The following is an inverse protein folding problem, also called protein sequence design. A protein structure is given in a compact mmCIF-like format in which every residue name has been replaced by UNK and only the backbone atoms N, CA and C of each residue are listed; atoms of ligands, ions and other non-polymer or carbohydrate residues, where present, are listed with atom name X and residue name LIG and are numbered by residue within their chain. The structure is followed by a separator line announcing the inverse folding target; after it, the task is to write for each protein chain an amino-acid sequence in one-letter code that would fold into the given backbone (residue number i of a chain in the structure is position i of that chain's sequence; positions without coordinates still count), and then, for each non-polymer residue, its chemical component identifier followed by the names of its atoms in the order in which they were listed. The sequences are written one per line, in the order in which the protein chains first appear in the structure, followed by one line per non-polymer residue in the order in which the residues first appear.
data_IF_406264455404
#
_entry.id   IF_406264455404
#
_cell.length_a   1.000
_cell.length_b   1.000
_cell.length_c   1.000
_cell.angle_alpha   90.00
_cell.angle_beta   90.00
_cell.angle_gamma   90.00
#
_symmetry.space_group_name_H-M   'P 1'
#
loop_
_entity.id
_entity.type
_entity.pdbx_description
1 polymer ?
#
# COMPACT_ATOMS: atom_id res chain seq x y z
N UNK A 1 -12.39 16.95 -21.93
CA UNK A 1 -12.07 14.92 -22.09
C UNK A 1 -11.80 15.15 -23.21
N UNK A 2 -10.63 15.84 -23.77
CA UNK A 2 -9.83 15.40 -25.03
C UNK A 2 -8.56 14.26 -25.00
N UNK A 3 -8.23 13.92 -24.05
CA UNK A 3 -7.16 13.14 -23.73
C UNK A 3 -7.43 11.40 -23.96
N UNK A 4 -8.84 11.12 -23.89
CA UNK A 4 -9.23 9.81 -24.44
C UNK A 4 -9.71 9.39 -25.77
N UNK A 5 -9.12 8.40 -25.80
CA UNK A 5 -9.60 7.72 -27.30
C UNK A 5 -10.25 6.09 -27.09
N UNK A 6 -10.77 5.64 -28.59
CA UNK A 6 -11.31 4.54 -28.28
C UNK A 6 -10.39 3.31 -28.10
N UNK A 7 -8.67 4.01 -28.31
CA UNK A 7 -7.51 3.00 -28.11
C UNK A 7 -7.03 2.17 -26.29
N UNK A 8 -7.88 3.29 -25.38
CA UNK A 8 -7.00 3.53 -24.48
C UNK A 8 -8.00 2.19 -23.58
N UNK A 9 -7.10 1.86 -22.73
CA UNK A 9 -7.95 0.60 -21.58
C UNK A 9 -7.30 1.38 -20.44
N UNK A 10 -8.76 1.02 -19.43
CA UNK A 10 -8.38 1.09 -18.13
C UNK A 10 -8.60 -0.05 -17.33
N UNK A 11 -7.46 0.38 -16.52
CA UNK A 11 -7.60 -0.75 -15.15
C UNK A 11 -8.08 -0.10 -13.70
N UNK A 12 -8.53 -0.99 -13.16
CA UNK A 12 -9.60 -0.61 -12.29
C UNK A 12 -8.64 -1.12 -11.04
N UNK A 13 -7.74 -0.54 -10.07
CA UNK A 13 -6.56 -1.34 -9.18
C UNK A 13 -7.38 -1.28 -7.89
N UNK A 14 -7.42 -2.20 -7.21
CA UNK A 14 -7.85 -1.77 -5.47
C UNK A 14 -6.92 -0.68 -4.92
N UNK A 15 -7.28 -0.49 -3.50
CA UNK A 15 -6.73 0.84 -2.59
C UNK A 15 -6.86 -0.10 -1.13
N UNK A 16 -5.92 0.47 -0.27
CA UNK A 16 -6.07 -0.23 1.08
C UNK A 16 -7.24 0.22 1.81
N UNK A 17 -8.39 1.28 1.17
CA UNK A 17 -9.27 1.99 2.12
C UNK A 17 -10.38 0.94 2.67
N UNK A 18 -10.76 0.20 2.28
CA UNK A 18 -11.37 -1.04 2.59
C UNK A 18 -10.88 -2.06 4.03
N UNK A 19 -9.52 -2.60 3.90
CA UNK A 19 -9.18 -3.15 5.00
C UNK A 19 -9.11 -2.04 6.37
N UNK A 20 -8.55 -0.34 6.09
CA UNK A 20 -8.53 0.04 6.90
C UNK A 20 -9.51 0.71 7.69
N UNK A 21 -10.49 0.67 7.19
CA UNK A 21 -11.69 0.91 7.93
C UNK A 21 -12.10 -0.40 9.14
N UNK A 22 -12.00 -1.87 8.30
CA UNK A 22 -12.17 -2.57 8.85
C UNK A 22 -11.05 -2.44 10.76
N UNK A 23 -9.68 -2.33 9.89
CA UNK A 23 -9.20 -2.20 11.54
C UNK A 23 -9.40 -1.00 12.87
N UNK A 24 -9.84 0.00 11.77
CA UNK A 24 -10.37 1.35 12.71
C UNK A 24 -11.78 0.81 13.32
N UNK A 25 -12.72 -0.10 12.86
CA UNK A 25 -13.67 -0.69 13.71
C UNK A 25 -13.21 -1.64 14.53
N UNK A 26 -11.87 -2.68 13.95
CA UNK A 26 -11.58 -3.51 15.50
C UNK A 26 -10.47 -3.21 16.46
N UNK A 27 -10.59 -1.45 16.43
CA UNK A 27 -9.61 0.14 17.24
C UNK A 27 -8.56 -0.63 16.85
N UNK A 28 -7.70 -1.04 15.95
CA UNK A 28 -6.46 -0.75 14.90
C UNK A 28 -6.41 -0.14 14.14
N UNK A 29 -6.75 1.54 14.56
CA UNK A 29 -6.82 2.46 13.10
C UNK A 29 -5.40 2.88 12.82
N UNK A 30 -4.98 2.78 11.28
CA UNK A 30 -4.03 3.06 10.62
C UNK A 30 -3.50 4.62 11.33
N UNK A 31 -2.48 4.40 11.71
CA UNK A 31 -1.81 5.82 12.45
C UNK A 31 -1.74 7.18 11.25
N UNK A 32 -0.98 6.50 10.18
CA UNK A 32 -1.21 7.54 9.43
C UNK A 32 -2.91 8.65 9.26
N UNK A 33 -3.80 8.15 9.52
CA UNK A 33 -5.21 8.55 9.15
C UNK A 33 -5.65 8.94 10.69
N UNK A 34 -5.24 8.19 11.45
CA UNK A 34 -5.65 9.44 13.05
C UNK A 34 -4.89 10.24 13.32
N UNK A 35 -3.21 10.36 12.34
CA UNK A 35 -2.88 11.91 12.55
C UNK A 35 -3.24 12.63 11.06
N UNK A 36 -4.01 12.14 10.15
CA UNK A 36 -4.37 13.00 9.33
C UNK A 36 -3.50 13.56 8.37
N UNK A 37 -2.30 12.26 8.00
CA UNK A 37 -1.40 12.11 7.18
C UNK A 37 -1.55 11.06 5.72
N UNK A 38 -1.05 11.24 4.73
CA UNK A 38 -0.48 9.95 3.60
C UNK A 38 0.40 9.08 4.15
N UNK A 39 -0.45 8.24 3.80
CA UNK A 39 0.12 6.71 3.98
C UNK A 39 2.29 6.81 3.83
N UNK A 40 2.74 6.40 4.38
CA UNK A 40 4.23 6.13 3.46
C UNK A 40 4.49 4.84 2.84
N UNK A 41 4.87 5.40 1.82
CA UNK A 41 4.93 4.27 0.73
C UNK A 41 6.51 3.96 0.75
N UNK A 42 7.14 2.74 0.18
CA UNK A 42 8.50 2.94 -0.29
C UNK A 42 8.95 1.79 -1.62
N UNK A 43 9.83 2.58 -2.15
CA UNK A 43 10.23 1.65 -3.24
C UNK A 43 11.09 0.82 -2.51
N UNK A 44 10.95 -0.87 -3.24
CA UNK A 44 12.03 -2.16 -2.60
C UNK A 44 12.61 -2.38 -3.54
N UNK A 45 13.73 -3.23 -3.04
CA UNK A 45 14.15 -3.91 -3.84
C UNK A 45 14.16 -5.67 -4.45
N UNK A 46 12.82 -5.28 -3.67
CA UNK A 46 12.44 -6.93 -4.48
C UNK A 46 11.46 -6.73 -5.96
N UNK A 47 12.28 -7.65 -6.21
CA UNK A 47 11.63 -7.45 -7.84
C UNK A 47 10.58 -8.00 -8.28
N UNK A 48 9.65 -7.19 -9.26
CA UNK A 48 8.02 -8.11 -9.63
C UNK A 48 8.90 -8.90 -10.65
N UNK A 49 7.57 -9.71 -10.96
CA UNK A 49 7.72 -11.23 -12.15
C UNK A 49 7.33 -10.35 -12.92
N UNK A 50 8.21 -10.43 -14.45
CA UNK A 50 8.25 -9.66 -15.63
C UNK A 50 6.76 -10.05 -16.67
N UNK A 51 6.95 -9.17 -17.38
CA UNK A 51 5.33 -9.27 -18.23
C UNK A 51 5.48 -8.60 -19.56
N UNK A 52 6.04 -9.31 -20.26
CA UNK A 52 5.84 -8.57 -21.42
C UNK A 52 6.96 -7.49 -21.57
N UNK A 53 6.42 -5.85 -22.20
CA UNK A 53 7.36 -4.95 -21.61
C UNK A 53 7.81 -4.55 -20.13
N UNK A 54 6.74 -4.91 -19.56
CA UNK A 54 6.97 -4.06 -17.95
C UNK A 54 8.35 -5.62 -17.20
N UNK A 55 9.35 -4.66 -17.45
CA UNK A 55 10.41 -5.75 -16.80
C UNK A 55 11.04 -4.43 -15.92
N UNK A 56 12.15 -4.99 -14.89
CA UNK A 56 13.22 -4.32 -13.63
C UNK A 56 12.44 -3.25 -12.89
N UNK A 57 11.15 -3.35 -12.76
CA UNK A 57 10.29 -2.91 -12.12
C UNK A 57 10.67 -3.29 -10.63
N UNK A 58 9.89 -3.02 -9.93
CA UNK A 58 10.41 -3.22 -8.12
C UNK A 58 9.19 -3.34 -7.21
N UNK A 59 8.42 -4.21 -6.15
CA UNK A 59 7.47 -3.71 -5.54
C UNK A 59 7.20 -2.31 -4.80
N UNK A 60 6.44 -2.08 -4.70
CA UNK A 60 6.49 -0.41 -3.97
C UNK A 60 5.05 -1.00 -2.83
N UNK A 61 5.64 -0.91 -1.95
CA UNK A 61 4.70 -1.11 -0.57
C UNK A 61 4.50 -0.02 0.64
N UNK A 62 3.07 -0.03 1.12
CA UNK A 62 2.74 0.77 2.23
C UNK A 62 3.13 0.04 3.48
N UNK A 63 3.52 1.23 4.27
CA UNK A 63 3.95 0.82 5.88
C UNK A 63 2.91 1.25 6.78
N UNK A 64 2.51 0.59 7.72
CA UNK A 64 1.71 0.92 8.99
C UNK A 64 2.35 0.63 10.39
N UNK A 65 2.73 0.89 11.03
CA UNK A 65 2.86 0.52 12.28
C UNK A 65 2.25 -0.02 13.05
N UNK A 66 2.69 -1.04 13.89
CA UNK A 66 1.14 -1.85 14.73
C UNK A 66 2.00 -2.42 16.04
N UNK A 67 1.62 -2.85 16.88
CA UNK A 67 2.26 -3.45 18.24
C UNK A 67 2.45 -4.61 17.90
N UNK A 68 3.55 -5.62 18.01
CA UNK A 68 4.33 -6.95 17.75
C UNK A 68 2.98 -8.19 18.21
N UNK A 69 2.30 -7.82 19.38
CA UNK A 69 1.31 -8.69 19.58
C UNK A 69 -0.16 -8.76 18.73
N UNK A 70 -0.46 -7.79 17.87
CA UNK A 70 -1.72 -7.24 17.10
C UNK A 70 -1.44 -7.59 15.45
N UNK A 71 -0.04 -8.31 15.50
CA UNK A 71 0.07 -8.55 13.96
C UNK A 71 -0.63 -9.88 13.53
N UNK A 72 -1.38 -10.99 14.64
CA UNK A 72 -1.72 -11.94 13.86
C UNK A 72 -3.92 -11.40 13.69
N UNK A 73 -3.72 -10.68 14.79
CA UNK A 73 -5.03 -9.85 14.23
C UNK A 73 -5.42 -9.32 12.99
N UNK A 74 -4.17 -8.46 12.61
CA UNK A 74 -4.38 -7.63 11.60
C UNK A 74 -4.20 -8.01 10.59
N UNK A 75 -3.14 -9.47 10.78
CA UNK A 75 -3.65 -10.26 9.16
C UNK A 75 -4.51 -11.15 9.01
N UNK A 76 -5.05 -11.81 10.22
CA UNK A 76 -6.89 -12.02 10.17
C UNK A 76 -7.64 -10.62 9.39
N UNK A 77 -8.17 -9.64 10.07
CA UNK A 77 -8.96 -8.91 9.27
C UNK A 77 -8.35 -8.70 8.05
N UNK A 78 -7.13 -8.62 7.25
CA UNK A 78 -6.73 -7.90 6.48
C UNK A 78 -6.91 -8.86 5.33
N UNK A 79 -6.53 -10.45 5.43
CA UNK A 79 -6.67 -11.68 4.53
C UNK A 79 -7.95 -11.57 3.93
N UNK A 80 -9.22 -11.16 4.73
CA UNK A 80 -10.82 -11.38 4.23
C UNK A 80 -10.44 -10.64 2.61
N UNK A 81 -10.03 -9.49 2.55
CA UNK A 81 -9.61 -8.73 1.27
C UNK A 81 -8.78 -9.09 0.10
N UNK A 82 -8.34 -10.58 -0.05
CA UNK A 82 -6.98 -10.87 -0.87
C UNK A 82 -7.54 -10.57 -2.59
N UNK A 83 -8.94 -10.08 -2.81
CA UNK A 83 -8.95 -9.89 -4.14
C UNK A 83 -8.58 -8.36 -4.49
N UNK A 84 -8.20 -7.31 -3.58
CA UNK A 84 -8.22 -6.15 -3.72
C UNK A 84 -6.26 -5.77 -3.10
N UNK A 85 -6.29 -6.17 -1.97
CA UNK A 85 -4.84 -5.89 -1.48
C UNK A 85 -4.55 -7.32 -0.51
N UNK A 86 -5.37 -7.85 0.62
CA UNK A 86 -4.60 -9.15 1.25
C UNK A 86 -4.28 -8.72 2.54
N UNK A 87 -3.27 -9.88 2.77
CA UNK A 87 -3.01 -9.61 4.57
C UNK A 87 -1.23 -8.97 3.75
N UNK A 88 -0.71 -8.64 5.08
CA UNK A 88 0.63 -8.03 4.70
C UNK A 88 1.62 -8.97 4.20
N UNK A 89 2.53 -8.09 3.48
CA UNK A 89 3.40 -9.17 2.60
C UNK A 89 4.63 -9.43 3.66
N UNK A 90 4.67 -8.50 4.68
CA UNK A 90 6.00 -8.35 5.63
C UNK A 90 5.87 -7.37 6.57
N UNK A 91 6.47 -7.82 7.93
CA UNK A 91 6.40 -6.93 9.37
C UNK A 91 8.05 -6.92 9.95
N UNK A 92 7.84 -6.33 11.04
CA UNK A 92 9.18 -5.87 12.28
C UNK A 92 10.14 -5.44 11.37
N UNK A 93 10.95 -4.88 12.32
CA UNK A 93 12.42 -4.15 11.90
C UNK A 93 13.48 -5.06 10.62
N UNK A 94 13.44 -6.31 10.90
CA UNK A 94 13.92 -7.11 9.75
C UNK A 94 13.80 -7.16 8.46
N UNK A 95 12.25 -7.08 8.61
CA UNK A 95 11.42 -6.71 6.91
C UNK A 95 11.85 -5.40 6.43
N UNK A 96 11.91 -4.53 7.15
CA UNK A 96 12.79 -3.24 6.65
C UNK A 96 14.18 -3.19 5.56
N UNK A 97 15.26 -4.09 6.35
CA UNK A 97 16.19 -4.65 5.78
C UNK A 97 15.93 -5.59 4.74
N UNK A 98 15.39 -6.44 4.81
CA UNK A 98 14.51 -7.47 3.78
C UNK A 98 13.56 -6.57 2.35
N UNK A 99 13.09 -5.82 2.95
CA UNK A 99 12.74 -5.12 1.75
C UNK A 99 13.57 -4.39 0.95
N UNK A 100 14.70 -3.81 1.38
CA UNK A 100 15.96 -2.57 1.06
C UNK A 100 15.71 -1.43 0.94
N UNK A 101 14.97 -1.13 2.34
CA UNK A 101 14.15 0.08 2.59
C UNK A 101 15.32 0.67 3.46
N UNK A 102 16.07 1.82 2.88
CA UNK A 102 17.15 2.32 3.58
C UNK A 102 17.21 3.32 4.79
N UNK A 103 15.91 4.24 5.01
CA UNK A 103 15.50 4.95 6.20
C UNK A 103 14.18 4.74 5.95
N UNK A 104 13.42 4.79 7.43
CA UNK A 104 11.92 3.94 7.44
C UNK A 104 11.40 5.69 7.59
N UNK A 105 11.87 6.58 8.16
CA UNK A 105 11.50 7.87 8.10
C UNK A 105 11.47 9.13 7.01
N UNK A 106 12.15 8.36 5.74
CA UNK A 106 11.86 9.09 4.35
C UNK A 106 11.46 8.01 3.35
N UNK A 107 10.15 7.91 3.57
CA UNK A 107 9.33 7.30 2.11
C UNK A 107 9.99 8.14 1.05
N UNK A 108 9.66 7.31 -0.18
CA UNK A 108 9.58 7.87 -1.30
C UNK A 108 8.30 8.74 -1.68
N UNK A 109 7.08 8.45 -1.08
CA UNK A 109 5.73 8.73 -1.07
C UNK A 109 5.31 9.10 0.17
N UNK A 110 3.81 9.86 0.15
CA UNK A 110 3.25 10.03 1.29
C UNK A 110 4.24 10.78 2.42
N UNK A 111 4.14 10.49 3.72
CA UNK A 111 4.53 11.53 4.82
C UNK A 111 5.03 10.71 5.63
N UNK A 112 6.48 10.73 6.43
CA UNK A 112 7.45 10.31 7.35
C UNK A 112 5.99 9.66 8.28
N UNK A 113 6.57 8.43 8.74
CA UNK A 113 5.89 7.89 10.03
C UNK A 113 6.49 8.65 11.43
N UNK A 114 5.30 8.43 12.43
CA UNK A 114 5.39 9.10 13.50
C UNK A 114 5.26 7.88 14.34
N UNK A 115 5.44 8.03 16.00
CA UNK A 115 4.49 7.87 17.00
C UNK A 115 3.71 8.70 17.90
N UNK A 116 2.43 8.22 18.00
CA UNK A 116 1.47 8.77 18.64
C UNK A 116 1.68 10.26 19.64
N UNK A 117 3.13 10.23 19.90
CA UNK A 117 3.30 11.46 20.05
C UNK A 117 4.39 12.44 19.87
N UNK A 118 4.26 11.88 18.42
CA UNK A 118 4.37 13.35 17.11
C UNK A 118 6.63 13.24 17.23
N UNK A 119 7.15 11.92 17.68
CA UNK A 119 8.53 11.52 17.44
C UNK A 119 8.51 10.18 15.53
N UNK A 120 9.92 10.61 15.50
CA UNK A 120 9.82 9.58 14.13
C UNK A 120 9.88 7.99 14.82
N UNK A 121 9.59 7.23 13.75
CA UNK A 121 8.87 5.66 13.93
C UNK A 121 10.61 5.03 13.94
N UNK A 122 11.29 5.42 13.43
CA UNK A 122 12.84 4.73 13.29
C UNK A 122 13.97 4.73 14.51
N UNK A 123 13.27 5.77 15.12
CA UNK A 123 14.36 7.10 16.43
C UNK A 123 12.94 5.79 17.99
N UNK A 124 12.48 5.51 17.54
CA UNK A 124 11.36 5.21 19.10
C UNK A 124 11.41 3.37 19.47
N UNK A 125 11.16 2.45 18.27
CA UNK A 125 11.37 1.31 18.01
C UNK A 125 10.94 0.47 19.01
N UNK A 126 9.66 1.08 19.62
CA UNK A 126 9.06 0.40 21.08
C UNK A 126 7.91 -1.09 20.81
N UNK A 127 7.21 -1.41 21.37
CA UNK A 127 6.73 -2.58 21.31
C UNK A 127 6.00 -2.57 20.16
N UNK A 128 6.34 -1.61 19.03
CA UNK A 128 5.68 -1.39 17.68
C UNK A 128 6.41 -1.70 16.47
N UNK A 129 5.90 -1.84 15.47
CA UNK A 129 6.80 -2.94 14.23
C UNK A 129 6.27 -2.28 12.90
N UNK A 130 7.31 -1.91 12.09
CA UNK A 130 6.84 -1.59 10.78
C UNK A 130 5.89 -2.91 9.91
N UNK A 131 4.64 -2.65 9.14
CA UNK A 131 3.57 -3.73 8.88
C UNK A 131 3.44 -2.95 7.23
N UNK A 132 4.17 -4.36 6.47
CA UNK A 132 4.32 -3.68 5.04
C UNK A 132 2.83 -4.87 3.97
N UNK A 133 2.23 -4.02 3.31
CA UNK A 133 1.26 -4.10 2.24
C UNK A 133 2.03 -3.56 0.83
N UNK A 134 1.64 -4.96 -0.59
CA UNK A 134 1.56 -4.28 -1.39
C UNK A 134 0.93 -3.29 -1.71
N UNK A 135 1.37 -2.09 -2.43
CA UNK A 135 0.95 -0.76 -2.80
C UNK A 135 0.34 -0.69 -4.36
N UNK A 136 -0.72 0.30 -4.90
CA UNK A 136 -1.14 0.11 -6.33
C UNK A 136 -0.33 1.27 -6.53
N UNK A 137 0.72 1.93 -6.42
CA UNK A 137 1.37 2.92 -6.77
C UNK A 137 2.79 1.52 -7.95
N UNK A 138 2.69 0.76 -7.48
CA UNK A 138 3.41 -0.21 -8.04
C UNK A 138 3.28 -0.44 -9.25
N UNK A 139 2.00 -0.66 -10.40
CA UNK A 139 1.65 -0.43 -11.23
C UNK A 139 2.36 0.92 -12.13
N UNK A 140 2.30 2.65 -11.55
CA UNK A 140 3.22 3.50 -11.67
C UNK A 140 4.39 3.34 -11.73
N UNK A 141 5.27 2.30 -11.02
CA UNK A 141 6.13 2.33 -11.01
C UNK A 141 6.59 1.56 -12.19
N UNK A 142 6.15 0.24 -12.48
CA UNK A 142 6.09 -0.45 -13.44
C UNK A 142 6.06 0.33 -14.87
N UNK A 143 4.74 1.13 -15.20
CA UNK A 143 4.66 1.61 -16.59
C UNK A 143 5.99 2.75 -16.75
N UNK A 144 6.58 3.55 -14.92
CA UNK A 144 7.79 4.48 -15.53
C UNK A 144 8.96 3.79 -16.08
N UNK A 145 8.66 3.04 -15.59
CA UNK A 145 10.32 1.65 -15.64
C UNK A 145 10.44 1.08 -17.16
N UNK A 146 8.85 0.68 -17.24
CA UNK A 146 8.78 0.23 -18.84
C UNK A 146 8.64 1.51 -19.94
N UNK A 147 8.97 2.62 -19.71
CA UNK A 147 9.26 3.69 -20.31
C UNK A 147 8.01 3.87 -22.29
N UNK A 148 7.17 3.55 -21.85
CA UNK A 148 5.97 2.89 -22.53
C UNK A 148 6.00 4.59 -23.50
N UNK A 149 5.84 4.24 -24.83
CA UNK A 149 5.18 5.07 -26.01
C UNK A 149 3.56 5.64 -25.95
N UNK A 150 3.27 6.58 -25.96
CA UNK A 150 2.00 7.28 -25.59
C UNK A 150 1.36 7.72 -24.45
N UNK A 151 0.05 8.27 -24.06
CA UNK A 151 -0.22 8.96 -23.25
C UNK A 151 -0.26 7.34 -21.94
N UNK A 152 -0.09 7.69 -20.89
CA UNK A 152 -0.30 7.25 -19.82
C UNK A 152 -1.26 8.09 -18.66
N UNK A 153 -2.45 7.86 -18.54
CA UNK A 153 -3.28 8.17 -17.41
C UNK A 153 -3.57 7.31 -15.78
N UNK A 154 -3.09 8.35 -14.83
CA UNK A 154 -3.03 7.85 -13.64
C UNK A 154 -4.22 8.83 -12.75
N UNK A 155 -4.66 8.14 -11.61
CA UNK A 155 -5.23 9.36 -10.60
C UNK A 155 -4.28 10.11 -9.56
N UNK A 156 -4.35 11.24 -9.56
CA UNK A 156 -3.58 11.62 -7.97
C UNK A 156 -3.73 11.34 -6.94
N UNK A 157 -2.78 11.15 -6.11
CA UNK A 157 -2.51 10.72 -4.82
C UNK A 157 -3.54 11.10 -3.82
N UNK A 158 -4.51 10.41 -3.41
CA UNK A 158 -6.07 10.91 -2.65
C UNK A 158 -7.24 10.70 -3.27
N UNK A 159 -7.03 11.12 -4.28
CA UNK A 159 -8.44 11.21 -5.48
C UNK A 159 -8.55 10.08 -5.90
N UNK A 160 -9.05 8.91 -5.40
CA UNK A 160 -9.51 7.80 -6.24
C UNK A 160 -10.56 7.60 -6.70
N UNK A 161 -10.96 6.54 -7.50
CA UNK A 161 -12.31 6.53 -8.41
C UNK A 161 -12.99 5.60 -7.49
N UNK A 162 -14.61 6.56 -6.28
CA UNK A 162 -15.55 5.35 -5.85
C UNK A 162 -16.47 5.39 -6.87
N UNK A 163 -16.73 3.59 -6.58
CA UNK A 163 -17.59 2.79 -7.56
C UNK A 163 -18.66 2.69 -6.51
N UNK A 164 -19.89 1.77 -7.21
CA UNK A 164 -21.12 1.65 -6.53
C UNK A 164 -21.15 0.19 -5.96
N UNK A 165 -19.71 -0.75 -6.08
CA UNK A 165 -19.62 -1.83 -5.71
C UNK A 165 -19.49 -2.22 -3.81
N UNK A 166 -19.70 -2.18 -3.33
CA UNK A 166 -19.51 -2.65 -1.61
C UNK A 166 -17.90 -3.30 -1.43
N UNK A 167 -17.80 -3.23 -0.42
CA UNK A 167 -16.69 -4.13 0.06
C UNK A 167 -17.07 -5.67 0.29
N UNK A 168 -18.35 -5.95 0.21
CA UNK A 168 -18.78 -7.18 0.74
C UNK A 168 -19.33 -7.92 -1.38
N UNK A 169 -19.19 -6.84 -1.76
CA UNK A 169 -19.67 -7.73 -3.57
C UNK A 169 -18.12 -7.90 -4.32
N UNK A 170 -17.03 -7.60 -3.25
CA UNK A 170 -15.68 -7.97 -3.92
C UNK A 170 -14.97 -9.24 -3.13
N UNK A 171 -15.60 -8.99 -1.97
CA UNK A 171 -14.48 -9.93 -0.60
C UNK A 171 -15.34 -11.42 -0.91
N UNK A 172 -14.70 -12.36 -1.79
CA UNK A 172 -14.89 -13.79 -1.90
C UNK A 172 -15.76 -14.26 -1.10
N UNK A 173 -17.19 -13.70 -0.53
CA UNK A 173 -17.36 -14.92 -0.10
C UNK A 173 -17.07 -16.46 0.29
N UNK A 174 -16.18 -17.01 0.87
CA UNK A 174 -15.84 -18.41 1.05
C UNK A 174 -17.41 -19.29 1.56
N UNK A 175 -17.79 -19.86 0.26
CA UNK A 175 -18.70 -20.85 0.34
C UNK A 175 -18.23 -22.43 1.32
#
# INVERSE_FOLDING_TARGET
MTEWTDDHVAFLIGCSYSFEAELTVAGLPPRHAVLGRNVPMYRTTVPLCPSGVFTGGTYVVSMRPYKKQDINRVRRITNRHSNTHGEPIAWGWEAVKNLGISDIDEPEWGAPPLTMDGRRLGEAQDDEVPVFWGCGVTPQEAVMRAELAGLVMAHAPGHMLVLDATNEDIICRRL
#
